data_IF_046692738677
#
_entry.id   IF_046692738677
#
_cell.length_a   1.000
_cell.length_b   1.000
_cell.length_c   1.000
_cell.angle_alpha   90.00
_cell.angle_beta   90.00
_cell.angle_gamma   90.00
#
_symmetry.space_group_name_H-M   'P 1'
#
loop_
_entity.id
_entity.type
_entity.pdbx_description
1 polymer ?
#
# COMPACT_ATOMS: atom_id res chain seq x y z
N UNK A 1 -2.65 -4.47 25.58
CA UNK A 1 -2.84 -3.71 24.16
C UNK A 1 -2.48 -4.73 23.33
N UNK A 2 -1.13 -4.51 22.72
CA UNK A 2 -0.88 -5.20 21.49
C UNK A 2 -1.43 -6.30 20.80
N UNK A 3 -0.94 -7.41 22.16
CA UNK A 3 -1.66 -8.57 22.34
C UNK A 3 -2.67 -8.72 21.84
N UNK A 4 -3.99 -8.27 22.40
CA UNK A 4 -4.92 -8.48 22.16
C UNK A 4 -5.32 -7.60 20.62
N UNK A 5 -4.67 -6.69 20.27
CA UNK A 5 -5.00 -6.46 18.74
C UNK A 5 -4.35 -7.20 18.05
N UNK A 6 -3.08 -8.70 18.10
CA UNK A 6 -2.82 -9.47 17.32
C UNK A 6 -3.61 -10.72 17.38
N UNK A 7 -4.10 -11.02 18.55
CA UNK A 7 -5.07 -12.34 18.87
C UNK A 7 -6.43 -11.55 18.13
N UNK A 8 -6.71 -10.30 17.75
CA UNK A 8 -8.49 -10.12 17.31
C UNK A 8 -7.76 -10.20 15.79
N UNK A 9 -6.88 -10.01 15.23
CA UNK A 9 -6.69 -10.09 13.50
C UNK A 9 -6.21 -11.13 13.59
N UNK A 10 -5.47 -12.11 14.45
CA UNK A 10 -4.96 -13.62 13.48
C UNK A 10 -5.98 -14.23 13.24
N UNK A 11 -7.48 -14.10 13.85
CA UNK A 11 -8.63 -14.61 12.95
C UNK A 11 -9.77 -13.93 13.43
N UNK A 12 -10.45 -13.68 12.78
CA UNK A 12 -11.57 -12.38 13.03
C UNK A 12 -12.89 -13.33 12.25
N UNK A 13 -13.76 -13.99 13.25
CA UNK A 13 -15.29 -13.74 12.66
C UNK A 13 -16.12 -13.26 13.01
N UNK A 14 -16.65 -13.01 12.02
CA UNK A 14 -18.05 -12.26 11.48
C UNK A 14 -19.02 -12.89 11.12
N UNK A 15 -20.92 -12.32 11.73
CA UNK A 15 -21.78 -13.07 11.54
C UNK A 15 -22.44 -12.32 10.18
N UNK A 16 -22.64 -12.62 9.80
CA UNK A 16 -23.79 -12.07 8.63
C UNK A 16 -25.16 -12.71 7.67
N UNK A 17 -26.00 -12.14 8.72
CA UNK A 17 -27.02 -12.96 8.87
C UNK A 17 -26.82 -14.42 9.68
N UNK A 18 -27.35 -15.36 9.51
CA UNK A 18 -26.84 -16.91 9.34
C UNK A 18 -25.59 -17.36 9.29
N UNK A 19 -24.96 -16.75 8.44
CA UNK A 19 -23.40 -17.32 8.14
C UNK A 19 -22.19 -16.85 8.83
N UNK A 20 -21.27 -17.51 9.27
CA UNK A 20 -20.44 -17.17 10.51
C UNK A 20 -19.33 -17.27 9.17
N UNK A 21 -18.66 -15.93 9.06
CA UNK A 21 -17.24 -16.19 7.98
C UNK A 21 -15.92 -16.13 8.49
N UNK A 22 -14.57 -16.26 8.68
CA UNK A 22 -13.60 -16.36 9.34
C UNK A 22 -12.56 -15.91 7.65
N UNK A 23 -12.10 -14.42 8.48
CA UNK A 23 -10.92 -13.63 7.71
C UNK A 23 -9.61 -14.15 8.94
N UNK A 24 -8.60 -14.87 7.82
CA UNK A 24 -6.84 -15.04 8.73
C UNK A 24 -6.30 -13.55 8.22
N UNK A 25 -6.94 -12.79 7.24
CA UNK A 25 -5.93 -11.76 7.02
C UNK A 25 -7.07 -10.97 6.50
N UNK A 26 -6.03 -9.08 6.58
CA UNK A 26 -6.71 -8.15 6.43
C UNK A 26 -7.18 -7.59 7.83
N UNK A 27 -7.84 -6.76 7.63
CA UNK A 27 -8.27 -5.44 8.71
C UNK A 27 -10.04 -5.74 8.62
N UNK A 28 -11.08 -5.54 9.76
CA UNK A 28 -11.60 -5.06 9.68
C UNK A 28 -12.95 -4.37 9.43
N UNK A 29 -13.63 -4.39 7.88
CA UNK A 29 -13.68 -3.17 7.29
C UNK A 29 -15.57 -2.63 8.26
N UNK A 30 -15.18 -1.74 8.74
CA UNK A 30 -16.11 -1.22 9.63
C UNK A 30 -15.23 -0.79 10.99
N UNK A 31 -14.63 -1.24 11.70
CA UNK A 31 -13.54 -1.13 12.72
C UNK A 31 -12.87 -0.16 12.78
N UNK A 32 -12.89 0.78 13.54
CA UNK A 32 -12.30 1.83 14.46
C UNK A 32 -10.76 2.11 14.14
N UNK A 33 -10.07 0.46 14.42
CA UNK A 33 -8.78 0.68 14.50
C UNK A 33 -7.99 0.14 13.26
N UNK A 34 -9.14 -0.28 12.30
CA UNK A 34 -8.66 -1.01 10.81
C UNK A 34 -7.83 0.64 9.88
N UNK A 35 -8.53 1.65 10.10
CA UNK A 35 -7.60 2.63 8.97
C UNK A 35 -6.41 3.22 9.94
N UNK A 36 -6.20 2.76 11.22
CA UNK A 36 -4.63 3.17 11.71
C UNK A 36 -3.83 2.07 11.03
N UNK A 37 -4.58 0.65 11.39
CA UNK A 37 -3.32 -0.76 10.84
C UNK A 37 -3.17 -0.25 9.35
N UNK A 38 -3.78 -0.28 9.33
CA UNK A 38 -3.66 -0.32 7.34
C UNK A 38 -2.79 0.98 7.19
N UNK A 39 -2.78 2.00 7.41
CA UNK A 39 -1.92 3.47 7.77
C UNK A 39 -0.58 3.20 8.20
N UNK A 40 -0.27 1.95 9.07
CA UNK A 40 0.88 1.96 9.57
C UNK A 40 1.50 0.54 8.58
N UNK A 41 0.53 -0.77 8.15
CA UNK A 41 1.11 -1.22 6.89
C UNK A 41 1.78 -0.64 6.25
N UNK A 42 1.46 -0.20 5.41
CA UNK A 42 1.54 0.69 3.80
C UNK A 42 2.90 1.83 4.35
N UNK A 43 2.83 2.24 5.32
CA UNK A 43 4.02 2.91 5.85
C UNK A 43 5.38 2.17 5.52
N UNK A 44 5.25 0.97 5.36
CA UNK A 44 6.64 0.29 5.09
C UNK A 44 7.32 0.17 3.50
N UNK A 45 6.05 0.77 2.90
CA UNK A 45 6.13 0.98 1.36
C UNK A 45 6.96 2.53 1.12
N UNK A 46 6.09 3.49 2.38
CA UNK A 46 6.39 4.42 1.76
C UNK A 46 8.07 4.96 2.45
N UNK A 47 8.70 4.14 2.99
CA UNK A 47 10.06 3.93 4.04
C UNK A 47 10.70 3.36 2.85
N UNK A 48 10.51 2.08 1.94
CA UNK A 48 11.15 1.43 1.25
C UNK A 48 11.67 2.54 -0.02
N UNK A 49 10.64 3.27 -0.20
CA UNK A 49 10.82 3.82 -1.83
C UNK A 49 11.71 5.20 -1.15
N UNK A 50 11.39 5.60 0.07
CA UNK A 50 12.50 6.78 0.68
C UNK A 50 13.97 6.45 0.68
N UNK A 51 14.20 5.24 1.51
CA UNK A 51 15.37 4.76 1.32
C UNK A 51 16.38 4.51 0.25
N UNK A 52 15.49 3.65 -0.94
CA UNK A 52 16.16 3.43 -1.65
C UNK A 52 15.94 4.42 -2.59
N UNK A 53 15.27 5.27 -3.04
CA UNK A 53 15.28 6.30 -4.14
C UNK A 53 16.01 7.47 -3.59
N UNK A 54 16.98 8.05 -3.98
CA UNK A 54 16.88 9.49 -3.83
C UNK A 54 16.17 10.67 -4.12
N UNK A 55 17.06 11.92 -4.42
CA UNK A 55 16.31 13.44 -4.66
C UNK A 55 15.98 12.92 -6.48
N UNK A 56 14.54 13.03 -6.64
CA UNK A 56 14.39 13.19 -7.85
C UNK A 56 13.32 14.31 -8.79
N UNK A 57 14.83 15.34 -9.05
CA UNK A 57 14.38 16.05 -9.81
C UNK A 57 13.48 17.19 -9.21
N UNK A 58 12.74 17.71 -9.80
CA UNK A 58 11.91 19.18 -9.16
C UNK A 58 10.81 18.50 -7.77
N UNK A 59 10.69 16.92 -7.80
CA UNK A 59 9.90 16.26 -7.11
C UNK A 59 10.87 16.50 -5.69
N UNK A 60 12.28 16.35 -5.47
CA UNK A 60 12.87 16.40 -4.48
C UNK A 60 12.83 14.77 -3.61
N UNK A 61 12.55 14.78 -2.57
CA UNK A 61 11.86 13.37 -2.02
C UNK A 61 10.68 12.97 -2.22
N UNK A 62 9.86 13.16 -2.65
CA UNK A 62 8.13 13.30 -3.36
C UNK A 62 8.37 12.25 -3.77
N UNK A 63 8.32 11.06 -3.31
CA UNK A 63 8.37 9.65 -4.04
C UNK A 63 6.64 9.19 -4.56
N UNK A 64 6.10 8.93 -2.95
CA UNK A 64 5.02 8.57 -2.89
C UNK A 64 4.10 9.42 -2.26
N UNK A 65 2.46 9.07 -2.67
CA UNK A 65 1.49 10.06 -2.19
C UNK A 65 0.50 8.22 -1.84
N UNK A 66 0.14 8.54 -0.49
CA UNK A 66 -0.91 7.30 -0.30
C UNK A 66 -2.00 8.00 0.63
N UNK A 67 -3.10 7.34 0.15
CA UNK A 67 -4.33 7.40 0.55
C UNK A 67 -5.39 6.16 0.85
N UNK A 68 -5.63 5.54 1.80
CA UNK A 68 -5.82 3.69 1.80
C UNK A 68 -5.01 3.22 0.53
N UNK A 69 -5.97 2.64 0.10
CA UNK A 69 -5.50 1.35 -1.04
C UNK A 69 -5.04 2.66 -2.30
N UNK A 70 -5.69 3.53 -2.28
CA UNK A 70 -5.07 4.60 -3.65
C UNK A 70 -3.49 5.00 -3.38
N UNK A 71 -3.36 4.72 -4.23
CA UNK A 71 -1.00 4.74 -4.47
C UNK A 71 -0.68 5.79 -5.70
N UNK A 72 -0.31 6.84 -5.78
CA UNK A 72 0.49 7.37 -6.86
C UNK A 72 2.26 7.69 -6.26
N UNK A 73 2.49 6.51 -7.54
CA UNK A 73 3.86 6.94 -7.37
C UNK A 73 4.69 7.81 -8.61
N UNK A 74 5.13 8.44 -8.23
CA UNK A 74 6.02 9.56 -8.74
C UNK A 74 7.35 9.78 -9.35
N UNK A 75 7.72 10.12 -10.44
CA UNK A 75 9.28 10.22 -10.77
C UNK A 75 9.46 11.14 -11.96
N UNK A 76 10.72 11.94 -12.40
CA UNK A 76 10.60 12.86 -13.55
C UNK A 76 11.57 12.09 -14.60
N UNK A 77 11.68 10.83 -14.74
CA UNK A 77 12.23 10.05 -15.75
C UNK A 77 11.70 8.40 -15.29
N UNK A 78 11.55 7.88 -17.16
CA UNK A 78 11.21 6.56 -17.30
C UNK A 78 11.74 5.69 -16.35
N UNK A 79 13.10 5.62 -16.38
CA UNK A 79 14.05 4.78 -15.55
C UNK A 79 13.32 5.03 -14.51
N UNK A 80 13.08 5.84 -13.65
CA UNK A 80 13.40 6.06 -12.23
C UNK A 80 11.66 5.90 -12.04
N UNK A 81 10.80 6.18 -12.48
CA UNK A 81 9.31 5.35 -12.21
C UNK A 81 9.62 3.57 -12.36
N UNK A 82 10.48 2.97 -13.32
CA UNK A 82 10.46 1.68 -13.77
C UNK A 82 11.15 0.80 -12.42
N UNK A 83 11.94 1.74 -12.45
CA UNK A 83 12.50 1.34 -10.69
C UNK A 83 11.64 1.20 -9.40
N UNK A 84 11.01 2.20 -9.56
CA UNK A 84 9.87 2.33 -8.26
C UNK A 84 8.80 1.43 -8.56
N UNK A 85 8.37 1.66 -9.68
CA UNK A 85 7.16 0.27 -9.69
C UNK A 85 7.89 -1.18 -9.33
N UNK A 86 9.32 -1.38 -9.48
CA UNK A 86 10.03 -2.64 -9.03
C UNK A 86 10.17 -2.97 -8.00
N UNK A 87 9.88 -1.55 -6.69
CA UNK A 87 10.27 -1.58 -5.34
C UNK A 87 8.64 -1.44 -4.94
N UNK A 88 7.90 -1.24 -5.51
CA UNK A 88 6.03 -1.78 -5.20
C UNK A 88 5.62 -2.89 -5.37
N UNK A 89 6.62 -3.80 -6.67
CA UNK A 89 6.07 -4.93 -6.62
C UNK A 89 6.71 -6.06 -5.72
N UNK A 90 8.09 -5.81 -5.46
CA UNK A 90 8.63 -6.70 -4.39
C UNK A 90 7.96 -6.56 -2.74
N UNK A 91 7.32 -4.67 -2.79
CA UNK A 91 6.25 -5.00 -1.80
C UNK A 91 5.23 -5.57 -1.28
N UNK A 92 4.83 -5.38 -2.75
CA UNK A 92 3.75 -6.26 -3.00
C UNK A 92 3.57 -8.17 -2.89
N UNK A 93 4.93 -8.42 -3.03
CA UNK A 93 5.05 -9.94 -3.53
C UNK A 93 5.32 -10.47 -1.63
N UNK A 94 6.42 -9.58 -1.38
CA UNK A 94 6.60 -9.83 0.17
C UNK A 94 5.39 -9.85 1.22
N UNK A 95 4.39 -8.87 1.12
CA UNK A 95 3.22 -8.68 1.85
C UNK A 95 1.73 -9.63 1.63
N UNK A 96 2.32 -10.00 0.47
CA UNK A 96 0.92 -10.58 -0.18
C UNK A 96 -0.19 -9.52 -0.66
N UNK A 97 0.31 -8.55 -0.83
CA UNK A 97 -0.71 -8.08 -1.31
C UNK A 97 -1.24 -7.65 -3.10
N UNK A 98 -2.18 -7.53 -3.79
CA UNK A 98 -2.57 -7.46 -5.10
C UNK A 98 -2.68 -6.33 -5.50
N UNK A 99 -1.97 -5.98 -6.98
CA UNK A 99 -2.46 -4.57 -7.37
C UNK A 99 -3.81 -4.93 -8.19
N UNK A 100 -4.55 -3.70 -8.40
CA UNK A 100 -5.65 -4.11 -9.29
C UNK A 100 -5.31 -3.47 -10.76
N UNK A 101 -4.72 -4.02 -11.33
CA UNK A 101 -3.85 -3.36 -13.11
C UNK A 101 -5.31 -3.06 -13.33
N UNK A 102 -6.19 -3.60 -13.51
CA UNK A 102 -7.47 -2.46 -14.58
C UNK A 102 -7.46 -1.47 -14.19
N UNK A 103 -7.63 -1.17 -12.64
CA UNK A 103 -7.99 0.30 -12.13
C UNK A 103 -6.41 1.13 -11.95
N UNK A 104 -5.21 0.19 -12.37
CA UNK A 104 -4.11 1.03 -12.29
C UNK A 104 -3.95 2.00 -13.63
N UNK A 105 -3.59 3.15 -13.65
CA UNK A 105 -3.11 4.36 -14.57
C UNK A 105 -1.70 4.70 -14.36
N UNK A 106 -1.11 4.85 -15.72
CA UNK A 106 0.04 5.15 -15.95
C UNK A 106 -0.20 6.83 -16.66
N UNK A 107 0.53 8.26 -16.31
CA UNK A 107 0.26 9.29 -16.75
C UNK A 107 1.45 9.84 -16.59
N UNK A 108 1.53 10.60 -17.85
CA UNK A 108 3.12 11.49 -17.99
C UNK A 108 2.61 13.12 -18.15
N UNK A 109 2.70 13.57 -17.65
CA UNK A 109 2.63 15.25 -17.10
C UNK A 109 3.83 15.99 -18.04
N UNK A 110 3.21 16.96 -18.81
CA UNK A 110 4.65 17.67 -19.77
C UNK A 110 5.79 16.86 -19.84
N UNK A 111 5.40 15.68 -20.40
CA UNK A 111 6.77 15.02 -21.14
C UNK A 111 6.15 14.32 -22.07
N UNK A 112 7.61 13.71 -22.78
CA UNK A 112 7.03 12.88 -23.69
C UNK A 112 6.85 11.61 -23.29
N UNK A 113 5.88 11.01 -23.52
CA UNK A 113 5.39 9.12 -23.65
C UNK A 113 6.32 8.10 -23.28
#
# INVERSE_FOLDING_TARGET
MLLALIAVYKSTQSVIGSALITATMGVRQGSPTSCLLFVLFVNDLIKMIKERCGIDGFLAWLHVLVFMDDTVILSTSRNGILAKIGLLKDFCDSHGMKINVSKTKFMVINGSA
#
